data_IF_484708795249
#
_entry.id   IF_484708795249
#
_cell.length_a   1.000
_cell.length_b   1.000
_cell.length_c   1.000
_cell.angle_alpha   90.00
_cell.angle_beta   90.00
_cell.angle_gamma   90.00
#
_symmetry.space_group_name_H-M   'P 1'
#
loop_
_entity.id
_entity.type
_entity.pdbx_description
1 polymer ?
#
# COMPACT_ATOMS: atom_id res chain seq x y z
N UNK A 1 -20.94 -2.59 -11.88
CA UNK A 1 -19.60 -2.39 -12.49
C UNK A 1 -18.79 -2.65 -11.20
N UNK A 2 -18.12 -2.64 -10.36
CA UNK A 2 -17.36 -2.59 -9.19
C UNK A 2 -16.48 -1.62 -9.35
N UNK A 3 -17.29 -0.42 -8.89
CA UNK A 3 -15.87 0.81 -8.77
C UNK A 3 -15.09 0.34 -7.47
N UNK A 4 -14.41 -0.29 -7.35
CA UNK A 4 -13.13 -0.56 -6.27
C UNK A 4 -13.46 0.82 -5.79
N UNK A 5 -13.70 1.05 -4.46
CA UNK A 5 -13.69 1.85 -3.53
C UNK A 5 -12.11 2.69 -3.25
N UNK A 6 -11.64 2.43 -3.63
CA UNK A 6 -9.97 2.79 -3.71
C UNK A 6 -9.32 3.19 -4.91
N UNK A 7 -8.93 5.02 -4.62
CA UNK A 7 -8.32 5.33 -5.56
C UNK A 7 -6.97 4.54 -5.88
N UNK A 8 -6.31 4.11 -7.02
CA UNK A 8 -4.84 4.05 -6.99
C UNK A 8 -3.80 5.04 -7.38
N UNK A 9 -3.29 5.63 -6.48
CA UNK A 9 -2.42 6.77 -6.57
C UNK A 9 -1.04 6.57 -6.68
N UNK A 10 -0.04 5.81 -6.38
CA UNK A 10 1.09 5.89 -6.78
C UNK A 10 1.21 4.04 -6.99
N UNK A 11 2.88 3.80 -6.73
CA UNK A 11 3.75 3.05 -6.84
C UNK A 11 5.03 3.19 -6.38
N UNK A 12 5.17 2.66 -4.99
CA UNK A 12 6.62 2.93 -4.59
C UNK A 12 7.09 1.07 -4.44
N UNK A 13 8.57 1.41 -3.97
CA UNK A 13 8.88 0.12 -3.84
C UNK A 13 9.64 0.37 -2.36
N UNK A 14 9.21 -0.56 -1.65
CA UNK A 14 9.19 -0.73 0.03
C UNK A 14 10.02 -1.60 0.35
N UNK A 15 11.07 -1.84 1.46
CA UNK A 15 11.36 -2.21 2.40
C UNK A 15 10.17 -3.61 2.96
N UNK A 16 10.54 -5.17 2.89
CA UNK A 16 10.03 -6.06 3.59
C UNK A 16 10.87 -5.63 5.23
N UNK A 17 9.33 -5.68 6.07
CA UNK A 17 9.99 -5.55 7.36
C UNK A 17 11.19 -6.18 8.27
N UNK A 18 11.01 -7.85 7.72
CA UNK A 18 11.35 -8.89 7.98
C UNK A 18 12.22 -9.23 7.45
N UNK A 19 12.68 -9.10 5.94
CA UNK A 19 13.32 -9.56 5.05
C UNK A 19 14.59 -8.85 4.38
N UNK A 20 13.91 -7.45 4.73
CA UNK A 20 14.92 -6.18 4.30
C UNK A 20 15.07 -6.35 2.57
N UNK A 21 14.13 -6.93 2.16
CA UNK A 21 14.25 -7.30 0.57
C UNK A 21 13.13 -5.64 -0.41
N UNK A 22 13.62 -5.62 -1.31
CA UNK A 22 12.96 -4.80 -1.77
C UNK A 22 11.75 -5.95 -2.81
N UNK A 23 10.68 -4.90 -2.08
CA UNK A 23 9.17 -5.76 -2.76
C UNK A 23 8.27 -4.06 -2.86
N UNK A 24 7.27 -4.81 -3.92
CA UNK A 24 5.96 -3.65 -4.53
C UNK A 24 5.43 -3.13 -3.39
N UNK A 25 5.47 -1.81 -3.12
CA UNK A 25 4.14 -1.38 -2.51
C UNK A 25 3.56 -0.34 -3.34
N UNK A 26 1.84 -0.58 -3.20
CA UNK A 26 0.70 0.22 -4.10
C UNK A 26 0.50 1.22 -2.90
N UNK A 27 0.37 2.63 -3.16
CA UNK A 27 -0.71 3.61 -2.95
C UNK A 27 -1.93 3.69 -2.99
N UNK A 28 -3.21 3.28 -2.14
CA UNK A 28 -3.99 3.45 -2.54
C UNK A 28 -4.55 4.20 -1.74
N UNK A 29 -5.84 5.43 -1.92
CA UNK A 29 -6.74 6.14 -1.38
C UNK A 29 -7.96 5.83 -1.12
N UNK A 30 -8.76 5.31 0.32
CA UNK A 30 -9.43 4.66 0.20
C UNK A 30 -9.94 5.33 2.05
N UNK A 31 -11.23 5.83 1.85
CA UNK A 31 -11.77 6.35 3.07
C UNK A 31 -11.05 7.40 3.24
N UNK A 32 -10.80 8.79 2.80
CA UNK A 32 -10.13 9.71 2.62
C UNK A 32 -8.56 9.78 3.69
N UNK A 33 -7.80 8.58 3.59
CA UNK A 33 -7.10 7.78 4.16
C UNK A 33 -6.11 7.09 3.27
N UNK A 34 -4.51 7.74 3.13
CA UNK A 34 -3.89 7.13 2.67
C UNK A 34 -3.54 5.30 3.18
N UNK A 35 -3.56 4.66 1.93
CA UNK A 35 -2.92 3.37 2.37
C UNK A 35 -1.83 3.15 1.54
N UNK A 36 -0.87 2.48 2.42
CA UNK A 36 0.26 1.75 1.26
C UNK A 36 0.09 0.15 1.74
N UNK A 37 0.09 -0.38 0.48
CA UNK A 37 -0.39 -1.77 0.65
C UNK A 37 1.24 -2.36 0.15
N UNK A 38 2.22 -3.55 0.78
CA UNK A 38 3.08 -4.24 -0.03
C UNK A 38 2.69 -5.76 0.29
N UNK A 39 3.58 -6.76 -0.63
CA UNK A 39 3.97 -7.64 -1.06
C UNK A 39 4.75 -8.38 -0.71
N UNK A 40 5.28 -9.18 0.03
CA UNK A 40 6.22 -9.79 -0.25
C UNK A 40 6.15 -11.39 -0.65
N UNK A 41 6.98 -11.61 -1.66
CA UNK A 41 6.49 -12.93 -2.21
C UNK A 41 6.60 -14.09 -0.74
N UNK A 42 7.82 -13.61 0.46
CA UNK A 42 8.06 -14.87 1.31
C UNK A 42 7.70 -14.63 2.53
N UNK A 43 7.12 -13.19 3.34
CA UNK A 43 6.28 -13.40 4.65
C UNK A 43 4.94 -12.56 4.29
N UNK A 44 4.65 -12.49 2.55
CA UNK A 44 3.17 -12.31 2.79
C UNK A 44 2.80 -10.80 2.44
N UNK A 45 1.55 -10.04 2.45
CA UNK A 45 0.97 -8.85 2.20
C UNK A 45 0.62 -7.48 3.51
N UNK A 46 1.35 -6.80 3.14
CA UNK A 46 1.09 -6.21 4.88
C UNK A 46 0.49 -4.39 4.13
N UNK A 47 -0.53 -4.49 4.46
CA UNK A 47 -1.35 -3.03 4.87
C UNK A 47 -1.24 -2.10 5.76
N UNK A 48 -0.32 -0.89 5.27
CA UNK A 48 -0.12 0.16 6.85
C UNK A 48 -0.92 1.86 6.06
N UNK A 49 -1.64 2.27 7.44
CA UNK A 49 -1.90 3.32 7.15
C UNK A 49 -0.98 4.46 7.22
N UNK A 50 -0.60 5.14 6.19
CA UNK A 50 0.73 6.08 6.27
C UNK A 50 0.76 7.66 6.33
N UNK A 51 -0.90 8.21 5.86
CA UNK A 51 -1.71 9.19 6.21
C UNK A 51 -3.02 9.19 6.32
N UNK A 52 -3.62 9.95 6.99
CA UNK A 52 -5.03 10.33 7.22
C UNK A 52 -5.45 11.89 6.73
N UNK A 53 -4.60 11.78 6.06
CA UNK A 53 -5.05 13.59 5.45
C UNK A 53 -4.93 13.64 4.23
N UNK A 54 -5.71 13.69 3.11
CA UNK A 54 -5.90 14.16 1.37
C UNK A 54 -5.75 15.24 0.59
N UNK A 55 -4.75 16.44 1.37
CA UNK A 55 -5.27 17.31 1.62
C UNK A 55 -4.17 18.23 -0.16
#
# INVERSE_FOLDING_TARGET
MPVRDYTYYDYTISLCPECLKRVGAKIIIENDAVFMTKRCPDHGFFKTKIATDVH
#
